data_IF_762642403433
#
_entry.id   IF_762642403433
#
_cell.length_a   1.000
_cell.length_b   1.000
_cell.length_c   1.000
_cell.angle_alpha   90.00
_cell.angle_beta   90.00
_cell.angle_gamma   90.00
#
_symmetry.space_group_name_H-M   'P 1'
#
loop_
_entity.id
_entity.type
_entity.pdbx_description
1 polymer ?
#
# COMPACT_ATOMS: atom_id res chain seq x y z
N UNK A 1 22.36 -98.26 9.81
CA UNK A 1 21.34 -98.87 8.77
C UNK A 1 20.65 -97.82 7.73
N UNK A 2 21.11 -97.15 7.01
CA UNK A 2 20.54 -97.14 5.15
C UNK A 2 20.41 -95.69 4.94
N UNK A 3 21.84 -95.61 4.12
CA UNK A 3 21.78 -95.53 2.76
C UNK A 3 20.50 -94.52 2.33
N UNK A 4 20.65 -93.35 2.06
CA UNK A 4 20.70 -93.56 0.05
C UNK A 4 21.11 -91.76 -0.39
N UNK A 5 21.74 -91.80 -1.34
CA UNK A 5 22.72 -90.38 -1.74
C UNK A 5 21.93 -89.91 -2.80
N UNK A 6 22.28 -89.21 -3.91
CA UNK A 6 21.96 -87.74 -3.97
C UNK A 6 21.05 -87.21 -5.10
N UNK A 7 20.72 -86.39 -5.24
CA UNK A 7 20.48 -85.43 -6.80
C UNK A 7 20.64 -84.49 -6.77
N UNK A 8 21.29 -84.29 -7.82
CA UNK A 8 22.22 -83.01 -8.44
C UNK A 8 20.80 -82.45 -9.25
N UNK A 9 20.30 -81.50 -8.96
CA UNK A 9 19.54 -80.50 -10.13
C UNK A 9 20.10 -78.88 -10.00
N UNK A 10 20.22 -78.56 -11.54
CA UNK A 10 21.10 -77.41 -12.57
C UNK A 10 20.72 -76.25 -11.76
N UNK A 11 21.93 -75.00 -11.52
CA UNK A 11 21.37 -73.79 -11.74
C UNK A 11 21.35 -73.54 -12.89
N UNK A 12 20.05 -73.06 -13.54
CA UNK A 12 19.57 -71.87 -14.63
C UNK A 12 19.94 -70.25 -14.14
N UNK A 13 21.19 -70.08 -14.72
CA UNK A 13 21.90 -68.88 -14.60
C UNK A 13 20.16 -67.70 -15.57
N UNK A 14 19.54 -67.37 -14.85
CA UNK A 14 18.89 -65.99 -15.44
C UNK A 14 19.84 -64.84 -15.66
N UNK A 15 20.16 -64.45 -16.30
CA UNK A 15 20.68 -63.01 -16.88
C UNK A 15 19.37 -61.99 -16.62
N UNK A 16 19.77 -61.56 -16.20
CA UNK A 16 18.21 -60.33 -15.92
C UNK A 16 19.42 -58.83 -16.52
N UNK A 17 19.43 -58.48 -18.39
CA UNK A 17 19.56 -57.36 -18.91
C UNK A 17 18.52 -56.42 -18.02
N UNK A 18 19.22 -55.19 -17.20
CA UNK A 18 18.45 -54.22 -16.76
C UNK A 18 19.00 -53.35 -17.89
N UNK A 19 18.32 -52.39 -18.19
CA UNK A 19 17.71 -51.79 -19.87
C UNK A 19 18.06 -50.32 -18.77
N UNK A 20 19.17 -49.62 -18.76
CA UNK A 20 19.35 -48.56 -18.12
C UNK A 20 18.83 -47.46 -19.44
N UNK A 21 17.52 -47.00 -19.11
CA UNK A 21 16.52 -45.75 -19.73
C UNK A 21 17.52 -44.69 -19.61
N UNK A 22 18.28 -44.11 -20.51
CA UNK A 22 18.84 -43.07 -21.06
C UNK A 22 17.72 -41.45 -20.39
N UNK A 23 17.59 -41.46 -19.13
CA UNK A 23 16.71 -40.34 -18.95
C UNK A 23 17.65 -38.82 -19.71
N UNK A 24 17.53 -38.84 -20.80
CA UNK A 24 18.43 -37.68 -21.28
C UNK A 24 17.61 -35.97 -20.77
N UNK A 25 17.58 -35.22 -20.23
CA UNK A 25 17.29 -34.07 -19.29
C UNK A 25 16.85 -33.44 -21.22
N UNK A 26 15.55 -33.14 -21.27
CA UNK A 26 14.95 -32.26 -22.19
C UNK A 26 15.51 -30.69 -21.79
N UNK A 27 16.87 -30.18 -22.85
CA UNK A 27 17.29 -28.96 -21.92
C UNK A 27 15.77 -27.98 -22.45
N UNK A 28 15.78 -27.19 -21.44
CA UNK A 28 14.79 -26.36 -21.32
C UNK A 28 14.70 -25.22 -23.18
N UNK A 29 13.69 -25.59 -23.66
CA UNK A 29 13.21 -24.94 -24.70
C UNK A 29 14.12 -23.52 -24.27
N UNK A 30 14.85 -22.52 -25.44
CA UNK A 30 15.18 -21.46 -25.21
C UNK A 30 14.13 -20.80 -25.51
N UNK A 31 14.16 -19.80 -24.28
CA UNK A 31 13.16 -19.06 -23.68
C UNK A 31 13.05 -17.53 -24.78
N UNK A 32 12.27 -17.80 -25.59
CA UNK A 32 11.49 -16.59 -26.34
C UNK A 32 12.35 -15.00 -26.00
N UNK A 33 12.73 -14.67 -24.78
CA UNK A 33 12.45 -13.40 -24.51
C UNK A 33 12.50 -12.39 -25.56
N UNK A 34 11.49 -11.78 -25.49
CA UNK A 34 11.17 -10.65 -26.47
C UNK A 34 12.29 -9.89 -26.36
N UNK A 35 12.73 -9.36 -28.15
CA UNK A 35 13.76 -8.40 -28.00
C UNK A 35 13.95 -6.92 -27.49
N UNK A 36 14.23 -6.82 -26.11
CA UNK A 36 14.53 -5.51 -25.70
C UNK A 36 14.56 -4.21 -26.59
N UNK A 37 15.21 -4.12 -27.86
CA UNK A 37 14.94 -3.22 -28.95
C UNK A 37 13.87 -2.58 -29.03
N UNK A 38 12.71 -3.03 -28.98
CA UNK A 38 11.33 -2.60 -29.05
C UNK A 38 11.43 -1.23 -28.27
N UNK A 39 11.83 -1.53 -27.18
CA UNK A 39 11.86 -0.41 -26.00
C UNK A 39 12.92 0.87 -26.18
N UNK A 40 14.13 0.65 -27.57
CA UNK A 40 15.00 1.81 -27.36
C UNK A 40 14.50 2.92 -27.52
N UNK A 41 13.74 3.24 -28.81
CA UNK A 41 12.88 4.59 -28.97
C UNK A 41 12.12 5.20 -27.37
N UNK A 42 11.85 4.73 -26.15
CA UNK A 42 11.59 4.92 -25.27
C UNK A 42 12.65 5.20 -24.18
N UNK A 43 13.28 4.55 -24.48
CA UNK A 43 15.28 4.80 -23.37
C UNK A 43 15.68 5.55 -23.71
N UNK A 44 15.82 5.73 -25.20
CA UNK A 44 16.50 7.11 -25.71
C UNK A 44 15.61 8.48 -25.41
N UNK A 45 14.59 8.21 -25.52
CA UNK A 45 13.86 9.47 -24.72
C UNK A 45 13.89 10.10 -23.43
N UNK A 46 14.33 8.85 -22.71
CA UNK A 46 14.27 9.52 -21.32
C UNK A 46 15.97 10.01 -21.36
N UNK A 47 17.16 9.25 -22.04
CA UNK A 47 17.65 9.72 -21.89
C UNK A 47 18.43 11.35 -22.25
N UNK A 48 17.32 11.55 -23.55
CA UNK A 48 17.29 13.20 -24.51
C UNK A 48 16.72 13.93 -22.88
N UNK A 49 15.93 13.41 -22.47
CA UNK A 49 15.25 14.25 -21.43
C UNK A 49 15.81 14.55 -20.16
N UNK A 50 16.76 13.85 -20.02
CA UNK A 50 18.14 13.97 -18.62
C UNK A 50 19.11 14.90 -19.39
N UNK A 51 19.33 14.89 -20.30
CA UNK A 51 20.26 15.88 -20.59
C UNK A 51 19.94 17.22 -20.71
N UNK A 52 18.78 17.38 -20.74
CA UNK A 52 17.95 18.63 -20.94
C UNK A 52 17.32 19.32 -19.23
N UNK A 53 17.20 18.27 -18.28
CA UNK A 53 16.76 18.07 -16.97
C UNK A 53 17.37 17.10 -16.31
N UNK A 54 18.57 16.95 -16.20
CA UNK A 54 19.26 15.90 -15.33
C UNK A 54 18.33 15.52 -13.99
N UNK A 55 17.80 14.12 -13.65
CA UNK A 55 16.93 13.85 -12.55
C UNK A 55 17.96 13.86 -11.57
N UNK A 56 17.11 14.21 -10.09
CA UNK A 56 17.78 14.75 -8.76
C UNK A 56 18.24 13.44 -8.22
N UNK A 57 19.45 13.56 -7.80
CA UNK A 57 20.19 12.77 -6.84
C UNK A 57 19.39 12.05 -5.93
N UNK A 58 19.38 11.01 -5.43
CA UNK A 58 18.99 10.19 -4.11
C UNK A 58 17.35 10.78 -4.25
N UNK A 59 17.01 10.91 -5.41
CA UNK A 59 15.13 10.28 -5.37
C UNK A 59 14.58 9.64 -5.31
N UNK A 60 13.29 9.02 -5.58
CA UNK A 60 12.60 8.42 -5.63
C UNK A 60 12.29 7.76 -6.76
N UNK A 61 12.57 6.52 -6.88
CA UNK A 61 12.72 6.31 -8.60
C UNK A 61 11.72 5.02 -8.60
N UNK A 62 10.15 5.62 -9.49
CA UNK A 62 9.48 4.95 -9.83
C UNK A 62 9.57 3.88 -11.42
N UNK A 63 9.82 2.75 -11.68
CA UNK A 63 10.09 1.81 -12.55
C UNK A 63 9.61 1.05 -12.99
N UNK A 64 9.46 0.69 -14.33
CA UNK A 64 8.45 -0.80 -14.83
C UNK A 64 7.39 -0.58 -16.02
N UNK A 65 6.59 -1.21 -15.86
CA UNK A 65 5.48 -1.27 -17.05
C UNK A 65 4.35 -0.39 -17.00
N UNK A 66 3.88 -0.66 -17.48
CA UNK A 66 2.55 0.83 -18.02
C UNK A 66 2.05 1.27 -16.87
N UNK A 67 1.75 0.65 -15.77
CA UNK A 67 1.25 1.10 -14.75
C UNK A 67 1.84 2.29 -14.12
N UNK A 68 3.63 2.11 -13.99
CA UNK A 68 4.25 3.58 -13.89
C UNK A 68 4.51 4.37 -15.08
N UNK A 69 4.70 3.97 -16.14
CA UNK A 69 4.42 5.06 -16.87
C UNK A 69 2.95 6.13 -17.17
N UNK A 70 1.68 5.43 -17.06
CA UNK A 70 0.92 6.06 -17.21
C UNK A 70 0.76 6.62 -15.88
N UNK A 71 0.96 6.34 -14.41
CA UNK A 71 0.95 7.29 -13.46
C UNK A 71 1.03 9.22 -13.31
N UNK A 72 0.53 9.31 -14.45
CA UNK A 72 0.53 11.22 -14.30
C UNK A 72 0.46 11.84 -13.12
N UNK A 73 -0.35 11.15 -12.41
CA UNK A 73 -0.72 12.03 -10.92
C UNK A 73 0.56 11.89 -9.70
N UNK A 74 1.36 11.08 -10.33
CA UNK A 74 3.29 10.57 -9.75
C UNK A 74 3.72 11.92 -8.49
N UNK A 75 3.91 12.59 -9.37
CA UNK A 75 4.75 13.82 -8.53
C UNK A 75 3.75 14.31 -7.28
N UNK A 76 2.11 14.80 -7.80
CA UNK A 76 1.40 15.26 -7.26
C UNK A 76 1.08 14.49 -5.79
N UNK A 77 0.95 13.42 -5.86
CA UNK A 77 0.71 12.43 -4.80
C UNK A 77 2.22 12.69 -3.65
N UNK A 78 2.98 12.23 -4.54
CA UNK A 78 4.02 12.21 -3.44
C UNK A 78 4.05 13.77 -3.40
N UNK A 79 4.17 14.71 -3.41
CA UNK A 79 4.17 16.04 -2.84
C UNK A 79 5.85 16.57 -3.00
N UNK A 80 6.78 17.31 -1.85
CA UNK A 80 7.82 17.05 -1.76
C UNK A 80 8.69 16.35 -2.22
N UNK A 81 8.79 14.99 -2.02
CA UNK A 81 9.47 14.06 -2.63
C UNK A 81 10.12 13.98 -3.86
N UNK A 82 11.47 14.02 -4.35
CA UNK A 82 12.01 14.27 -5.06
C UNK A 82 11.67 12.62 -6.25
N UNK A 83 10.77 12.30 -7.15
CA UNK A 83 10.19 11.18 -7.82
C UNK A 83 10.59 11.65 -8.98
N UNK A 84 11.12 10.15 -9.92
CA UNK A 84 11.29 9.91 -11.17
C UNK A 84 10.67 8.80 -11.83
N UNK A 85 9.93 9.48 -12.62
CA UNK A 85 8.83 7.95 -13.54
C UNK A 85 9.64 7.24 -14.86
N UNK A 86 10.42 6.32 -14.66
CA UNK A 86 10.90 5.73 -15.76
C UNK A 86 10.06 4.98 -16.21
N UNK A 87 8.51 4.60 -16.47
CA UNK A 87 8.32 3.78 -16.56
C UNK A 87 8.15 3.27 -18.19
N UNK A 88 7.77 2.14 -18.79
CA UNK A 88 7.44 2.10 -20.53
C UNK A 88 6.94 1.01 -20.73
N UNK A 89 5.46 1.06 -21.14
CA UNK A 89 4.68 0.43 -21.53
C UNK A 89 4.93 -1.15 -22.08
N UNK A 90 4.33 -2.14 -21.52
CA UNK A 90 4.57 -3.28 -22.08
C UNK A 90 5.64 -4.07 -21.48
N UNK A 91 6.84 -3.32 -21.07
CA UNK A 91 7.88 -4.12 -20.21
C UNK A 91 7.88 -5.48 -19.64
N UNK A 92 8.64 -6.26 -19.81
CA UNK A 92 8.98 -7.24 -18.92
C UNK A 92 10.21 -6.96 -18.01
N UNK A 93 9.81 -8.33 -16.89
CA UNK A 93 11.23 -7.79 -15.92
C UNK A 93 12.09 -7.80 -16.35
N UNK A 94 12.37 -8.78 -17.64
CA UNK A 94 13.93 -9.14 -18.14
C UNK A 94 14.62 -7.77 -18.84
N UNK A 95 13.57 -7.00 -19.57
CA UNK A 95 13.19 -5.25 -20.06
C UNK A 95 13.88 -4.69 -19.20
N UNK A 96 13.33 -4.59 -18.00
CA UNK A 96 13.57 -3.63 -16.46
C UNK A 96 15.19 -4.14 -16.33
N UNK A 97 15.80 -5.65 -16.40
CA UNK A 97 17.15 -5.69 -15.67
C UNK A 97 18.25 -5.11 -16.90
N UNK A 98 17.33 -5.06 -18.04
CA UNK A 98 18.57 -5.09 -19.73
C UNK A 98 18.66 -3.56 -19.37
N UNK A 99 17.99 -2.90 -19.50
CA UNK A 99 17.95 -1.24 -19.70
C UNK A 99 17.99 -0.29 -18.03
N UNK A 100 18.31 -1.42 -16.86
CA UNK A 100 18.62 -0.78 -16.02
C UNK A 100 19.88 -0.04 -15.54
N UNK A 101 20.83 0.02 -16.46
CA UNK A 101 22.40 0.66 -16.39
C UNK A 101 22.45 2.25 -16.88
N UNK A 102 20.94 1.97 -17.80
CA UNK A 102 20.86 3.27 -18.71
C UNK A 102 19.61 4.61 -17.95
N UNK A 103 18.64 3.72 -17.20
CA UNK A 103 17.95 4.30 -16.66
C UNK A 103 17.66 4.45 -15.49
N UNK A 104 18.66 3.33 -14.45
CA UNK A 104 17.96 3.34 -13.19
C UNK A 104 19.30 3.45 -12.35
N UNK A 105 20.83 2.94 -12.53
CA UNK A 105 22.16 2.80 -11.94
C UNK A 105 22.47 4.21 -12.59
N UNK A 106 22.29 5.33 -13.38
CA UNK A 106 22.99 6.50 -12.95
C UNK A 106 22.26 7.59 -12.43
N UNK A 107 20.71 7.43 -12.06
CA UNK A 107 20.43 8.17 -11.15
C UNK A 107 20.64 8.44 -9.29
N UNK A 108 21.36 7.11 -9.34
CA UNK A 108 21.71 6.73 -7.96
C UNK A 108 20.47 7.04 -7.03
N UNK A 109 19.29 6.10 -7.22
CA UNK A 109 18.33 6.97 -6.71
C UNK A 109 18.37 6.67 -5.14
N UNK A 110 17.97 6.83 -3.99
CA UNK A 110 17.82 6.29 -2.41
C UNK A 110 16.75 5.33 -2.23
N UNK A 111 15.61 4.91 -3.38
CA UNK A 111 14.68 4.03 -3.19
C UNK A 111 14.21 3.96 -4.64
N UNK A 112 13.98 2.83 -4.93
CA UNK A 112 13.06 1.92 -6.11
C UNK A 112 11.83 1.32 -5.78
N UNK A 113 11.00 2.14 -6.59
CA UNK A 113 9.39 1.04 -6.09
C UNK A 113 9.19 0.41 -8.10
N UNK A 114 9.51 -0.82 -8.09
CA UNK A 114 9.51 -1.50 -9.38
C UNK A 114 8.11 -2.36 -9.79
N UNK A 115 7.42 -1.68 -10.96
CA UNK A 115 5.73 -2.72 -10.97
C UNK A 115 6.35 -3.14 -12.55
N UNK A 116 6.66 -4.56 -12.89
CA UNK A 116 6.51 -5.31 -14.24
C UNK A 116 6.09 -6.80 -13.04
N UNK A 117 6.33 -7.85 -14.32
CA UNK A 117 5.80 -9.19 -14.12
C UNK A 117 4.41 -9.38 -14.45
N UNK A 118 3.69 -8.95 -14.77
CA UNK A 118 2.45 -8.92 -15.16
C UNK A 118 2.22 -8.76 -16.72
N UNK A 119 3.55 -8.28 -17.57
CA UNK A 119 4.06 -9.02 -18.91
C UNK A 119 4.04 -9.96 -18.88
N UNK A 120 5.27 -10.33 -18.48
CA UNK A 120 5.82 -12.00 -17.92
C UNK A 120 4.54 -12.90 -18.06
N UNK A 121 3.77 -12.69 -17.06
CA UNK A 121 2.68 -13.57 -17.16
C UNK A 121 1.77 -13.85 -18.36
N UNK A 122 1.35 -12.86 -18.69
CA UNK A 122 0.69 -12.65 -20.45
C UNK A 122 0.99 -13.33 -21.13
N UNK A 123 2.30 -13.43 -21.46
CA UNK A 123 3.62 -13.97 -22.46
C UNK A 123 3.62 -15.60 -22.22
N UNK A 124 3.06 -15.79 -20.92
CA UNK A 124 3.32 -17.27 -20.42
C UNK A 124 4.44 -17.81 -19.63
N UNK A 125 5.11 -16.79 -18.90
CA UNK A 125 6.36 -16.92 -18.50
C UNK A 125 5.73 -17.20 -16.83
N UNK A 126 6.39 -18.17 -16.40
CA UNK A 126 6.18 -18.81 -15.12
C UNK A 126 6.35 -17.72 -13.87
N UNK A 127 5.63 -17.60 -12.98
CA UNK A 127 6.08 -17.21 -11.74
C UNK A 127 7.56 -17.63 -11.01
N UNK A 128 8.17 -18.58 -11.11
CA UNK A 128 9.56 -18.81 -11.10
C UNK A 128 10.39 -18.22 -11.77
N UNK A 129 10.01 -18.05 -12.96
CA UNK A 129 11.02 -17.02 -14.10
C UNK A 129 10.59 -15.55 -13.57
N UNK A 130 9.83 -15.33 -13.08
CA UNK A 130 9.20 -13.97 -13.07
C UNK A 130 10.12 -13.72 -11.55
N UNK A 131 9.86 -14.40 -10.27
CA UNK A 131 11.01 -14.35 -9.78
C UNK A 131 12.88 -14.05 -9.93
N UNK A 132 13.15 -14.98 -11.00
CA UNK A 132 14.76 -14.89 -11.01
C UNK A 132 14.93 -13.59 -11.93
N UNK A 133 14.00 -13.37 -12.66
CA UNK A 133 14.27 -12.12 -13.19
C UNK A 133 14.05 -11.01 -12.18
N UNK A 134 13.39 -11.16 -11.32
CA UNK A 134 13.50 -9.93 -10.00
C UNK A 134 14.61 -10.22 -9.11
N UNK A 135 15.01 -11.67 -8.77
CA UNK A 135 16.66 -11.53 -8.73
C UNK A 135 17.86 -10.94 -8.85
N UNK A 136 17.41 -11.20 -10.85
CA UNK A 136 18.64 -10.30 -11.56
C UNK A 136 18.78 -9.05 -11.53
N UNK A 137 17.78 -8.69 -11.31
CA UNK A 137 17.03 -6.90 -11.08
C UNK A 137 17.93 -6.46 -9.57
N UNK A 138 17.99 -6.99 -8.91
CA UNK A 138 18.57 -6.90 -7.48
C UNK A 138 19.89 -6.87 -7.58
N UNK A 139 20.48 -8.02 -8.64
CA UNK A 139 21.42 -8.26 -8.35
C UNK A 139 22.62 -7.19 -9.08
N UNK A 140 21.77 -6.96 -9.76
CA UNK A 140 22.61 -5.88 -10.66
C UNK A 140 22.54 -4.43 -10.24
N UNK A 141 21.42 -3.85 -9.56
CA UNK A 141 21.16 -2.79 -8.99
C UNK A 141 22.46 -2.35 -8.07
N UNK A 142 22.47 -3.59 -6.84
CA UNK A 142 23.45 -3.89 -6.03
C UNK A 142 24.82 -3.56 -6.09
N UNK A 143 25.11 -4.21 -7.06
CA UNK A 143 26.61 -4.76 -7.54
C UNK A 143 27.07 -2.87 -7.89
N UNK A 144 26.17 -1.98 -8.32
CA UNK A 144 26.61 -0.60 -8.53
C UNK A 144 25.93 0.22 -7.25
N UNK A 145 24.82 -0.11 -6.80
CA UNK A 145 24.18 0.89 -5.76
C UNK A 145 23.90 -0.37 -4.18
N UNK A 146 24.64 -0.36 -3.58
CA UNK A 146 24.52 -1.50 -2.71
C UNK A 146 23.69 -0.57 -1.29
N UNK A 147 23.56 0.47 -1.35
CA UNK A 147 22.53 1.18 -0.52
C UNK A 147 21.36 1.55 -1.05
N UNK A 148 21.02 1.40 -1.96
CA UNK A 148 19.49 1.98 -2.46
C UNK A 148 18.17 0.85 -1.78
N UNK A 149 17.22 1.44 -1.68
CA UNK A 149 16.10 0.47 -1.27
C UNK A 149 15.90 0.42 -2.25
N UNK A 150 15.32 -1.35 -2.07
CA UNK A 150 13.92 -1.62 -3.40
C UNK A 150 12.95 -2.06 -3.05
N UNK A 151 12.28 -2.12 -3.50
CA UNK A 151 10.74 -2.01 -2.96
C UNK A 151 9.51 -2.79 -4.30
N UNK A 152 9.42 -3.64 -4.46
CA UNK A 152 8.79 -4.49 -5.66
C UNK A 152 6.91 -4.18 -4.87
N UNK A 153 6.24 -3.48 -6.31
CA UNK A 153 4.74 -3.24 -6.56
C UNK A 153 4.72 -4.54 -6.61
N UNK A 154 3.14 -4.88 -5.81
CA UNK A 154 3.29 -6.54 -6.55
C UNK A 154 2.33 -6.15 -8.05
N UNK A 155 2.51 -7.19 -8.47
CA UNK A 155 1.86 -7.72 -9.83
C UNK A 155 0.21 -7.62 -9.54
N UNK A 156 -0.55 -6.67 -10.01
CA UNK A 156 -1.54 -6.46 -10.28
C UNK A 156 -2.47 -7.04 -10.51
N UNK A 157 -4.05 -7.42 -9.76
CA UNK A 157 -4.74 -8.11 -10.80
C UNK A 157 -5.52 -7.22 -11.29
N UNK A 158 -6.58 -7.48 -12.71
CA UNK A 158 -7.41 -6.75 -12.94
C UNK A 158 -8.29 -7.20 -13.74
N UNK A 159 -9.94 -6.54 -14.11
CA UNK A 159 -10.67 -7.26 -14.95
C UNK A 159 -10.41 -8.24 -16.05
N UNK A 160 -9.15 -7.81 -17.37
CA UNK A 160 -8.89 -8.10 -18.57
C UNK A 160 -7.79 -9.08 -18.38
N UNK A 161 -7.40 -9.29 -16.91
CA UNK A 161 -6.13 -10.91 -16.79
C UNK A 161 -6.51 -11.51 -15.69
N UNK A 162 -8.07 -11.44 -15.17
CA UNK A 162 -8.54 -12.26 -14.13
C UNK A 162 -8.27 -14.10 -14.50
N UNK A 163 -8.19 -14.09 -15.54
CA UNK A 163 -7.78 -15.52 -16.08
C UNK A 163 -6.23 -16.32 -15.51
N UNK A 164 -5.31 -15.03 -15.06
CA UNK A 164 -4.08 -14.99 -14.97
C UNK A 164 -3.98 -15.13 -13.31
N UNK A 165 -4.47 -14.59 -12.58
CA UNK A 165 -4.85 -14.10 -11.48
C UNK A 165 -4.01 -15.29 -10.14
N UNK A 166 -4.10 -16.52 -10.33
CA UNK A 166 -3.72 -17.46 -9.67
C UNK A 166 -1.62 -17.55 -9.55
N UNK A 167 -1.51 -16.90 -11.20
CA UNK A 167 0.09 -16.79 -11.67
C UNK A 167 0.56 -15.66 -10.81
N UNK A 168 -0.37 -15.00 -10.72
CA UNK A 168 -0.04 -13.44 -10.03
C UNK A 168 0.00 -13.30 -8.72
N UNK A 169 -0.96 -14.28 -8.12
CA UNK A 169 -0.47 -14.54 -6.53
C UNK A 169 0.84 -15.63 -6.40
N UNK A 170 0.84 -16.23 -7.34
CA UNK A 170 1.74 -17.20 -6.66
C UNK A 170 3.37 -16.21 -7.05
N UNK A 171 3.32 -15.73 -8.07
CA UNK A 171 4.77 -14.74 -8.32
C UNK A 171 4.75 -13.77 -7.25
N UNK A 172 3.80 -13.09 -6.96
CA UNK A 172 4.24 -12.01 -5.47
C UNK A 172 4.60 -13.00 -4.15
N UNK A 173 3.72 -13.94 -3.99
CA UNK A 173 4.04 -14.79 -2.79
C UNK A 173 5.31 -15.07 -3.14
N UNK A 174 6.13 -15.84 -4.00
CA UNK A 174 7.79 -16.06 -3.98
C UNK A 174 8.74 -14.61 -4.01
N UNK A 175 7.97 -13.37 -4.87
CA UNK A 175 8.64 -12.24 -4.64
C UNK A 175 8.53 -11.70 -3.07
N UNK A 176 7.61 -11.98 -2.30
CA UNK A 176 7.40 -11.64 -1.01
C UNK A 176 8.42 -12.46 -0.14
N UNK A 177 8.45 -13.26 -0.42
CA UNK A 177 9.26 -14.70 0.66
C UNK A 177 10.86 -14.31 0.53
N UNK A 178 11.22 -13.76 -1.00
CA UNK A 178 12.85 -13.37 -1.16
C UNK A 178 12.91 -12.33 -0.81
N UNK A 179 11.98 -11.20 -0.65
CA UNK A 179 11.85 -9.70 -0.15
C UNK A 179 12.74 -9.76 1.49
N UNK A 180 11.77 -10.43 2.04
CA UNK A 180 11.91 -10.83 3.81
C UNK A 180 12.59 -11.53 4.48
N UNK A 181 13.47 -12.24 3.17
CA UNK A 181 14.86 -12.82 3.36
C UNK A 181 16.03 -11.50 3.37
N UNK A 182 15.34 -10.56 3.19
CA UNK A 182 16.62 -9.85 2.85
C UNK A 182 16.00 -8.39 3.63
N UNK A 183 17.22 -7.69 4.69
CA UNK A 183 16.70 -6.39 5.20
C UNK A 183 16.33 -5.39 4.12
N UNK A 184 16.98 -5.37 2.77
CA UNK A 184 17.11 -3.85 1.95
C UNK A 184 16.00 -3.89 1.08
N UNK A 185 15.48 -5.32 0.60
CA UNK A 185 14.27 -5.40 -0.53
C UNK A 185 12.69 -5.48 0.83
N UNK A 186 11.93 -4.59 -0.42
CA UNK A 186 10.44 -4.65 0.53
C UNK A 186 9.25 -5.01 -0.68
N UNK A 187 8.29 -5.33 -0.01
CA UNK A 187 7.23 -5.61 -1.11
C UNK A 187 6.17 -5.35 -0.46
N UNK A 188 5.41 -4.37 -1.37
CA UNK A 188 3.96 -3.45 -0.90
C UNK A 188 2.60 -4.31 -1.94
N UNK A 189 2.10 -4.85 -0.95
CA UNK A 189 1.04 -5.59 -1.75
C UNK A 189 -0.45 -4.99 -1.06
N UNK A 190 -0.48 -4.20 -2.08
CA UNK A 190 -1.62 -3.45 -2.63
C UNK A 190 -2.95 -4.66 -3.58
N UNK A 191 -2.55 -6.34 -3.65
CA UNK A 191 -3.62 -6.82 -4.41
C UNK A 191 -4.59 -7.32 -3.81
N UNK A 192 -5.06 -7.46 -2.31
CA UNK A 192 -6.17 -7.31 -1.20
C UNK A 192 -6.90 -6.49 -2.18
N UNK A 193 -6.68 -5.26 -1.90
CA UNK A 193 -7.03 -3.44 -1.71
C UNK A 193 -8.07 -3.44 -3.45
N UNK A 194 -7.28 -4.22 -4.50
CA UNK A 194 -7.85 -4.84 -5.69
C UNK A 194 -9.32 -5.38 -5.56
N UNK A 195 -9.13 -6.16 -5.04
CA UNK A 195 -10.33 -7.23 -4.35
C UNK A 195 -11.81 -6.01 -4.19
N UNK A 196 -13.42 -7.00 -4.32
CA UNK A 196 -14.23 -6.66 -3.85
C UNK A 196 -14.60 -7.38 -2.84
N UNK A 197 -15.72 -7.57 -1.96
CA UNK A 197 -16.28 -8.76 -0.93
C UNK A 197 -16.47 -9.69 -1.45
N UNK A 198 -16.63 -9.55 -3.12
CA UNK A 198 -16.95 -10.84 -4.18
C UNK A 198 -15.50 -11.49 -4.40
N UNK A 199 -14.83 -11.04 -4.08
CA UNK A 199 -13.15 -11.18 -4.23
C UNK A 199 -13.00 -11.23 -5.87
N UNK A 200 -13.96 -10.19 -6.93
CA UNK A 200 -13.42 -9.85 -7.89
C UNK A 200 -12.63 -8.79 -7.92
N UNK A 201 -12.42 -8.18 -9.18
CA UNK A 201 -11.26 -7.24 -9.48
C UNK A 201 -12.56 -5.52 -9.31
N UNK A 202 -12.45 -4.99 -8.25
CA UNK A 202 -12.82 -3.34 -8.42
C UNK A 202 -13.32 -2.72 -9.38
N UNK A 203 -14.47 -2.95 -10.67
CA UNK A 203 -14.11 -2.25 -11.77
C UNK A 203 -13.47 -0.83 -12.02
N UNK A 204 -14.08 -0.06 -10.93
CA UNK A 204 -13.86 1.36 -10.46
C UNK A 204 -12.64 1.94 -10.67
N UNK A 205 -11.64 0.99 -10.39
CA UNK A 205 -9.89 1.04 -10.10
C UNK A 205 -9.50 1.02 -11.23
N UNK A 206 -10.02 0.86 -12.39
CA UNK A 206 -9.16 0.42 -13.69
C UNK A 206 -10.21 1.33 -14.77
N UNK A 207 -9.42 2.12 -15.74
CA UNK A 207 -10.25 2.76 -17.15
C UNK A 207 -10.92 1.85 -17.63
N UNK A 208 -11.16 2.45 -18.68
CA UNK A 208 -12.01 1.70 -19.80
C UNK A 208 -11.60 -0.05 -20.30
N UNK A 209 -10.49 -0.13 -20.26
CA UNK A 209 -9.26 -0.74 -21.15
C UNK A 209 -9.70 -2.37 -20.20
N UNK A 210 -10.03 -1.90 -18.70
CA UNK A 210 -10.17 -3.20 -17.75
C UNK A 210 -8.71 -3.34 -17.25
N UNK A 211 -7.77 -2.73 -17.87
CA UNK A 211 -6.42 -3.76 -17.26
C UNK A 211 -5.37 -2.35 -16.34
N UNK A 212 -5.33 -0.86 -17.02
CA UNK A 212 -4.70 -0.23 -16.34
C UNK A 212 -5.12 0.50 -14.84
N UNK A 213 -4.74 1.16 -14.32
CA UNK A 213 -4.97 1.84 -13.03
C UNK A 213 -6.18 3.30 -13.36
N UNK A 214 -6.96 3.72 -12.78
CA UNK A 214 -7.85 4.91 -12.89
C UNK A 214 -7.23 5.52 -11.64
N UNK A 215 -7.84 7.06 -11.63
CA UNK A 215 -7.45 7.58 -10.43
C UNK A 215 -7.54 7.15 -9.22
N UNK A 216 -8.57 6.53 -9.09
CA UNK A 216 -9.04 5.80 -7.55
C UNK A 216 -8.30 4.52 -7.60
N UNK A 217 -7.85 3.82 -8.35
CA UNK A 217 -6.14 2.66 -8.80
C UNK A 217 -5.50 3.41 -8.28
N UNK A 218 -4.99 4.34 -8.34
CA UNK A 218 -3.34 4.85 -7.72
C UNK A 218 -3.94 5.73 -6.52
N UNK A 219 -5.05 5.67 -6.21
CA UNK A 219 -5.09 6.07 -4.67
C UNK A 219 -4.99 4.84 -4.08
N UNK A 220 -5.32 3.58 -4.27
CA UNK A 220 -5.07 2.27 -3.56
C UNK A 220 -3.55 2.28 -3.20
N UNK A 221 -2.82 2.09 -4.40
CA UNK A 221 -1.41 2.41 -4.67
C UNK A 221 -0.52 3.13 -3.89
N UNK A 222 -0.83 4.05 -3.61
CA UNK A 222 0.13 5.37 -3.00
C UNK A 222 -0.58 5.45 -1.69
N UNK A 223 -1.74 4.91 -1.00
CA UNK A 223 -2.27 4.30 0.21
C UNK A 223 -0.95 3.14 0.77
N UNK A 224 -1.09 2.32 -0.09
CA UNK A 224 -0.12 1.32 0.23
C UNK A 224 1.46 1.51 0.73
N UNK A 225 1.72 2.44 -0.19
CA UNK A 225 3.32 2.94 -0.76
C UNK A 225 3.11 3.01 0.89
N UNK A 226 2.39 4.54 1.23
CA UNK A 226 2.91 5.44 2.40
C UNK A 226 2.52 4.86 3.81
N UNK A 227 1.87 3.48 3.91
CA UNK A 227 1.28 3.26 5.15
C UNK A 227 1.46 1.89 5.18
N UNK A 228 2.14 1.18 4.45
CA UNK A 228 2.33 -0.06 4.73
C UNK A 228 3.51 -0.54 6.16
N UNK A 229 4.21 0.21 5.94
CA UNK A 229 4.91 0.19 7.31
C UNK A 229 4.04 0.32 8.63
N UNK A 230 3.11 1.75 8.38
CA UNK A 230 2.85 1.86 9.95
C UNK A 230 1.70 0.84 10.33
N UNK A 231 1.11 0.32 9.19
CA UNK A 231 0.40 -1.09 9.54
C UNK A 231 1.15 -2.30 9.95
N UNK A 232 1.98 -2.20 9.69
CA UNK A 232 2.81 -3.46 10.14
C UNK A 232 3.64 -2.99 11.27
N UNK A 233 3.86 -1.87 11.66
CA UNK A 233 4.05 -1.56 13.41
C UNK A 233 2.51 -1.89 13.80
N UNK A 234 1.57 -1.30 13.63
CA UNK A 234 0.06 -1.84 14.09
C UNK A 234 0.25 -3.70 14.53
N UNK A 235 0.81 -4.37 13.34
CA UNK A 235 0.60 -5.95 13.47
C UNK A 235 1.65 -6.27 14.33
N UNK A 236 2.49 -5.57 14.93
CA UNK A 236 3.69 -5.88 15.81
C UNK A 236 3.71 -5.58 16.99
N UNK A 237 2.08 -4.34 17.17
CA UNK A 237 2.25 -3.71 18.87
C UNK A 237 0.78 -4.83 19.03
N UNK A 238 -0.10 -5.46 17.94
CA UNK A 238 -0.89 -6.45 18.31
C UNK A 238 -0.43 -7.78 18.73
N UNK A 239 0.66 -7.85 18.15
CA UNK A 239 0.90 -9.42 18.56
C UNK A 239 1.57 -9.47 19.57
N UNK A 240 2.86 -7.73 20.36
CA UNK A 240 2.61 -7.98 21.55
C UNK A 240 1.92 -7.70 22.46
N UNK A 241 0.94 -6.98 22.10
CA UNK A 241 -0.45 -6.64 23.16
C UNK A 241 -1.78 -6.81 22.30
N UNK A 242 -2.28 -8.21 22.35
CA UNK A 242 -3.45 -8.86 21.89
C UNK A 242 -4.79 -7.39 21.30
N UNK A 243 -5.09 -7.36 20.72
CA UNK A 243 -6.37 -6.18 20.76
C UNK A 243 -7.41 -6.97 21.86
N UNK A 244 -7.88 -5.31 22.45
CA UNK A 244 -8.80 -5.65 23.31
C UNK A 244 -10.35 -5.32 22.81
N UNK A 245 -10.87 -6.15 22.70
CA UNK A 245 -12.39 -5.92 21.86
C UNK A 245 -13.32 -5.46 23.10
N UNK A 246 -13.77 -4.48 22.17
CA UNK A 246 -15.47 -3.62 23.04
C UNK A 246 -14.40 -2.14 23.40
N UNK A 247 -13.53 -1.73 23.14
CA UNK A 247 -12.60 -0.62 23.52
C UNK A 247 -13.27 0.46 22.62
N UNK A 248 -12.71 1.38 22.47
CA UNK A 248 -12.77 2.00 21.51
C UNK A 248 -10.71 2.80 20.52
N UNK A 249 -11.43 2.97 19.79
CA UNK A 249 -10.13 3.02 18.52
C UNK A 249 -10.59 4.32 17.75
N UNK A 250 -8.96 5.24 18.68
CA UNK A 250 -9.00 6.40 17.70
C UNK A 250 -8.22 5.70 16.51
N UNK A 251 -8.64 6.42 15.30
CA UNK A 251 -8.17 6.23 14.04
C UNK A 251 -8.29 7.52 13.25
N UNK A 252 -7.41 7.52 12.19
CA UNK A 252 -7.03 9.22 11.03
C UNK A 252 -5.76 9.37 11.29
N UNK A 253 -5.40 10.56 11.20
CA UNK A 253 -4.49 11.80 10.62
C UNK A 253 -3.53 11.53 12.15
N UNK A 254 -2.42 12.70 12.00
CA UNK A 254 -1.20 13.19 12.43
C UNK A 254 -1.74 13.71 13.97
N UNK A 255 -2.86 14.28 14.22
CA UNK A 255 -3.52 14.33 15.03
C UNK A 255 -3.82 13.73 16.30
N UNK A 256 -4.37 12.44 15.61
CA UNK A 256 -4.37 11.25 16.14
C UNK A 256 -3.08 10.59 16.61
N UNK A 257 -2.05 10.50 16.07
CA UNK A 257 -0.99 9.87 16.18
C UNK A 257 0.07 11.00 17.38
N UNK A 258 0.08 12.29 17.40
CA UNK A 258 0.32 12.80 18.30
C UNK A 258 -0.23 13.10 19.54
N UNK A 259 -1.60 12.50 19.89
CA UNK A 259 -1.71 12.45 20.93
C UNK A 259 -1.29 11.65 21.79
N UNK A 260 -0.15 11.98 22.72
CA UNK A 260 0.16 10.91 23.30
C UNK A 260 -0.08 10.54 24.62
N UNK A 261 -1.01 11.59 25.01
CA UNK A 261 -1.75 11.23 26.47
C UNK A 261 -3.30 10.66 26.04
N UNK A 262 -3.33 10.21 25.07
CA UNK A 262 -4.52 9.81 25.10
C UNK A 262 -4.93 8.57 25.88
N UNK A 263 -4.41 7.94 26.36
CA UNK A 263 -4.58 7.25 27.08
C UNK A 263 -4.66 7.54 29.00
N UNK A 264 -4.16 7.97 28.93
CA UNK A 264 -3.99 8.90 30.28
C UNK A 264 -5.12 10.02 30.50
N UNK A 265 -5.56 10.18 29.27
CA UNK A 265 -6.96 11.61 29.51
C UNK A 265 -8.37 10.75 29.57
N UNK A 266 -8.38 9.37 29.07
CA UNK A 266 -9.15 8.65 28.84
C UNK A 266 -9.42 7.25 30.24
N UNK A 267 -8.90 7.46 30.88
CA UNK A 267 -8.65 5.99 31.87
C UNK A 267 -9.46 5.29 32.38
N UNK A 268 -10.43 5.63 32.45
CA UNK A 268 -11.72 5.03 32.20
C UNK A 268 -12.41 4.33 30.94
N UNK A 269 -11.51 4.34 30.08
CA UNK A 269 -12.01 4.01 28.61
C UNK A 269 -10.89 3.17 28.26
N UNK A 270 -11.00 1.92 27.27
CA UNK A 270 -10.11 0.89 26.88
C UNK A 270 -9.55 1.47 25.46
N UNK A 271 -8.96 2.85 25.69
CA UNK A 271 -8.47 3.13 24.45
C UNK A 271 -7.15 2.94 23.46
N UNK A 272 -7.13 2.69 22.30
CA UNK A 272 -6.50 2.68 21.29
C UNK A 272 -6.50 3.59 20.31
N UNK A 273 -4.61 4.14 20.40
CA UNK A 273 -4.37 4.99 19.08
C UNK A 273 -4.05 3.90 17.78
N UNK A 274 -4.95 4.05 16.88
CA UNK A 274 -4.10 3.64 15.48
C UNK A 274 -4.27 4.96 14.62
N UNK A 275 -3.39 6.08 14.90
CA UNK A 275 -3.63 7.35 14.18
C UNK A 275 -2.16 6.88 13.17
N UNK A 276 -2.31 7.36 12.07
CA UNK A 276 -0.87 7.36 10.76
C UNK A 276 -1.03 8.70 10.36
N UNK A 277 -0.16 9.20 10.45
CA UNK A 277 0.72 10.77 10.29
C UNK A 277 0.61 11.29 8.89
N UNK A 278 -0.27 12.05 8.57
CA UNK A 278 -0.54 12.72 7.55
C UNK A 278 -1.40 11.81 6.11
N UNK A 279 -2.15 10.48 7.27
CA UNK A 279 -3.39 9.78 6.27
C UNK A 279 -4.93 10.72 5.96
N UNK A 280 -5.32 10.46 4.88
CA UNK A 280 -6.31 10.87 4.39
C UNK A 280 -7.55 10.14 4.61
N UNK A 281 -9.09 10.34 4.63
CA UNK A 281 -9.83 10.05 4.67
C UNK A 281 -9.78 8.27 4.26
N UNK A 282 -9.63 8.38 2.79
CA UNK A 282 -9.38 7.52 2.21
C UNK A 282 -8.49 6.36 2.82
N UNK A 283 -7.57 6.80 3.05
CA UNK A 283 -6.60 5.59 4.11
C UNK A 283 -7.18 4.93 4.83
N UNK A 284 -8.05 5.65 5.69
CA UNK A 284 -8.80 4.98 6.90
C UNK A 284 -9.77 4.04 6.81
N UNK A 285 -10.23 4.17 5.40
CA UNK A 285 -11.54 3.00 4.30
C UNK A 285 -10.20 1.68 3.76
N UNK A 286 -8.89 2.19 3.25
CA UNK A 286 -8.29 1.14 2.39
C UNK A 286 -7.80 0.33 4.40
N UNK A 287 -7.05 0.56 5.02
CA UNK A 287 -6.48 0.40 6.30
C UNK A 287 -7.26 -0.42 7.24
N UNK A 288 -8.95 -0.46 7.00
CA UNK A 288 -10.13 -0.62 8.07
C UNK A 288 -9.68 -2.00 8.82
N UNK A 289 -9.28 -2.86 7.61
CA UNK A 289 -9.23 -3.98 8.58
C UNK A 289 -8.02 -4.48 9.02
N UNK A 290 -7.23 -3.60 9.30
CA UNK A 290 -5.85 -3.72 9.98
C UNK A 290 -5.64 -2.89 11.03
N UNK A 291 -6.24 -1.71 10.94
CA UNK A 291 -6.54 -0.90 11.76
C UNK A 291 -7.57 -0.76 13.09
N UNK A 292 -8.92 -1.49 12.84
CA UNK A 292 -9.79 -1.06 12.99
C UNK A 292 -10.39 -2.47 13.97
N UNK A 293 -10.71 -3.13 12.26
CA UNK A 293 -11.85 -4.42 12.25
C UNK A 293 -10.93 -5.38 13.49
N UNK A 294 -9.72 -5.52 14.40
CA UNK A 294 -9.06 -6.21 14.86
C UNK A 294 -9.37 -6.10 16.55
N UNK A 295 -9.93 -5.56 16.89
CA UNK A 295 -10.09 -4.45 17.84
C UNK A 295 -11.84 -4.79 18.24
N UNK A 296 -12.68 -4.72 17.18
CA UNK A 296 -13.95 -4.81 17.28
C UNK A 296 -14.87 -3.83 17.99
N UNK A 297 -14.11 -2.89 18.16
CA UNK A 297 -14.60 -1.39 18.98
C UNK A 297 -16.07 -1.37 19.30
N UNK A 298 -16.61 -1.35 20.59
CA UNK A 298 -17.88 -0.40 20.58
C UNK A 298 -18.12 1.13 19.84
N UNK A 299 -17.20 2.02 20.25
CA UNK A 299 -16.76 2.88 19.64
C UNK A 299 -15.90 3.18 18.27
N UNK A 300 -15.82 4.17 17.28
CA UNK A 300 -14.31 4.57 16.87
C UNK A 300 -14.78 5.69 16.99
N UNK A 301 -13.19 6.91 17.33
CA UNK A 301 -13.17 8.31 17.14
C UNK A 301 -12.31 8.45 16.01
N UNK A 302 -13.35 8.88 14.92
CA UNK A 302 -12.39 9.26 13.22
C UNK A 302 -12.21 10.37 12.93
N UNK A 303 -10.59 10.84 12.87
CA UNK A 303 -10.56 12.30 12.62
C UNK A 303 -9.15 11.88 11.26
N UNK A 304 -9.81 12.70 10.13
CA UNK A 304 -9.01 12.95 8.57
C UNK A 304 -9.92 14.20 7.91
N UNK A 305 -9.83 14.00 6.58
CA UNK A 305 -10.22 15.10 5.59
C UNK A 305 -9.21 15.95 5.60
N UNK A 306 -8.36 16.78 6.51
CA UNK A 306 -7.39 18.01 6.73
C UNK A 306 -6.52 17.73 5.55
N UNK A 307 -6.04 16.61 5.12
CA UNK A 307 -4.90 16.04 4.79
C UNK A 307 -5.98 16.17 2.90
N UNK A 308 -6.73 15.88 2.86
CA UNK A 308 -7.40 15.39 1.83
C UNK A 308 -7.31 17.06 0.94
N UNK A 309 -8.00 17.98 2.02
CA UNK A 309 -7.95 19.23 1.18
C UNK A 309 -6.78 19.98 0.72
N UNK A 310 -5.61 19.78 2.02
CA UNK A 310 -4.22 20.22 1.59
C UNK A 310 -3.95 19.61 0.03
N UNK A 311 -3.88 17.97 0.22
CA UNK A 311 -3.50 17.52 -1.33
C UNK A 311 -4.38 18.00 -2.63
N UNK A 312 -5.85 19.12 -1.86
CA UNK A 312 -6.48 19.84 -2.91
C UNK A 312 -7.80 18.63 -3.92
N UNK A 313 -8.26 17.55 -2.96
CA UNK A 313 -9.25 16.85 -2.85
C UNK A 313 -10.86 18.00 -2.50
N UNK A 314 -11.64 17.62 -3.19
CA UNK A 314 -12.74 18.77 -2.80
C UNK A 314 -13.70 18.65 -1.41
N UNK A 315 -14.67 19.13 -0.60
CA UNK A 315 -15.00 18.72 0.31
C UNK A 315 -16.08 17.58 -0.04
N UNK A 316 -16.98 17.38 -0.95
CA UNK A 316 -17.26 16.42 -1.73
C UNK A 316 -16.62 14.95 -1.52
N UNK A 317 -15.57 15.26 -2.38
CA UNK A 317 -14.43 13.75 -1.86
C UNK A 317 -14.60 13.25 -0.68
N UNK A 318 -14.14 14.31 0.14
CA UNK A 318 -13.92 13.83 1.62
C UNK A 318 -15.54 13.54 2.04
N UNK A 319 -16.71 13.69 1.82
CA UNK A 319 -17.82 13.26 2.37
C UNK A 319 -17.62 11.94 1.73
N UNK A 320 -17.39 11.63 0.64
CA UNK A 320 -17.60 10.48 -0.29
C UNK A 320 -16.92 9.31 0.09
N UNK A 321 -15.56 9.28 0.92
CA UNK A 321 -14.54 8.59 1.28
C UNK A 321 -15.23 8.60 3.15
N UNK A 322 -15.65 9.67 3.62
CA UNK A 322 -16.56 9.26 4.81
C UNK A 322 -17.44 8.64 4.59
N UNK A 323 -18.23 8.62 3.59
CA UNK A 323 -19.93 7.28 3.65
C UNK A 323 -18.97 6.15 3.34
N UNK A 324 -17.86 5.92 2.83
CA UNK A 324 -17.31 4.34 2.27
C UNK A 324 -16.87 4.20 3.53
N UNK A 325 -16.20 4.94 4.47
CA UNK A 325 -15.59 4.25 5.81
C UNK A 325 -17.26 3.97 6.77
N UNK A 326 -18.41 4.63 6.73
CA UNK A 326 -19.72 4.49 7.19
C UNK A 326 -20.04 2.88 7.23
N UNK A 327 -20.50 2.94 5.58
CA UNK A 327 -20.72 1.48 4.91
C UNK A 327 -19.86 0.06 5.52
N UNK A 328 -18.29 0.63 5.45
CA UNK A 328 -17.51 -0.51 5.96
C UNK A 328 -17.83 -0.98 7.40
N UNK A 329 -17.86 0.55 8.17
CA UNK A 329 -18.24 -0.04 9.85
C UNK A 329 -19.47 -0.64 10.07
N UNK A 330 -21.14 -0.37 9.14
CA UNK A 330 -21.91 -0.74 9.37
C UNK A 330 -22.06 -2.39 8.94
N UNK A 331 -21.37 -2.88 7.83
CA UNK A 331 -20.91 -4.23 6.70
C UNK A 331 -20.17 -5.15 7.97
N UNK A 332 -19.14 -4.69 8.30
CA UNK A 332 -18.23 -5.34 8.88
C UNK A 332 -18.51 -5.07 10.58
N UNK A 333 -18.93 -4.51 11.46
CA UNK A 333 -18.81 -4.03 12.73
C UNK A 333 -20.03 -3.33 12.99
N UNK A 334 -21.48 -4.10 12.65
CA UNK A 334 -22.78 -3.97 12.96
C UNK A 334 -23.20 -3.41 14.51
N UNK A 335 -23.41 -2.28 14.80
CA UNK A 335 -23.83 -1.69 16.17
C UNK A 335 -22.57 -0.78 16.43
N UNK A 336 -21.22 -1.22 16.02
CA UNK A 336 -20.16 -0.32 16.55
C UNK A 336 -20.69 1.24 15.79
N UNK A 337 -20.59 1.91 16.88
CA UNK A 337 -21.13 3.63 16.75
C UNK A 337 -19.41 4.32 16.17
N UNK A 338 -20.08 5.39 15.16
CA UNK A 338 -18.94 5.87 14.78
C UNK A 338 -18.84 7.62 15.37
N UNK A 339 -18.04 7.98 15.66
CA UNK A 339 -17.94 9.81 16.57
C UNK A 339 -16.43 10.06 15.69
N UNK A 340 -17.28 11.51 14.68
CA UNK A 340 -16.36 12.02 13.42
C UNK A 340 -15.84 13.17 14.38
N UNK A 341 -14.39 13.28 14.22
CA UNK A 341 -14.27 14.71 14.99
C UNK A 341 -14.09 15.63 13.76
N UNK A 342 -14.56 16.99 13.47
CA UNK A 342 -14.49 18.11 12.68
C UNK A 342 -13.17 18.46 12.72
N UNK A 343 -12.85 18.79 11.65
CA UNK A 343 -11.54 18.99 10.85
C UNK A 343 -11.23 20.23 11.34
N UNK A 344 -10.06 20.24 11.71
CA UNK A 344 -9.86 21.88 12.46
C UNK A 344 -9.06 23.06 12.17
N UNK A 345 -9.49 24.16 12.07
CA UNK A 345 -8.76 25.00 11.12
C UNK A 345 -7.23 24.92 12.09
N UNK A 346 -6.67 25.37 11.50
CA UNK A 346 -4.85 25.87 11.73
C UNK A 346 -4.42 27.07 10.61
N UNK A 347 -3.37 27.75 11.28
CA UNK A 347 -2.82 28.54 10.71
C UNK A 347 -1.96 28.39 9.25
N UNK A 348 -1.21 27.36 9.66
CA UNK A 348 -0.52 26.81 8.53
C UNK A 348 -1.41 26.59 7.05
N UNK A 349 -2.55 26.15 7.11
CA UNK A 349 -3.80 25.86 6.19
C UNK A 349 -4.50 26.94 6.33
N UNK A 350 -4.83 28.14 6.61
CA UNK A 350 -5.90 28.84 6.99
C UNK A 350 -6.69 29.11 5.35
N UNK A 351 -5.66 29.30 4.59
CA UNK A 351 -6.26 29.48 3.34
C UNK A 351 -7.21 28.39 2.53
N UNK A 352 -7.32 27.56 3.37
CA UNK A 352 -8.43 26.33 2.88
C UNK A 352 -9.20 26.19 3.82
N UNK A 353 -9.33 27.47 4.64
CA UNK A 353 -10.84 27.36 5.85
C UNK A 353 -11.96 26.91 5.31
N UNK A 354 -12.51 27.43 4.16
CA UNK A 354 -13.88 27.61 3.77
C UNK A 354 -14.10 25.96 3.01
N UNK A 355 -13.14 25.38 2.45
CA UNK A 355 -13.74 24.28 2.14
C UNK A 355 -13.63 23.04 3.54
N UNK A 356 -12.48 23.73 3.70
CA UNK A 356 -12.43 23.03 5.71
C UNK A 356 -14.24 22.59 6.10
N UNK A 357 -14.30 24.14 6.42
CA UNK A 357 -16.24 24.23 6.64
C UNK A 357 -17.03 23.36 6.07
N UNK A 358 -17.01 23.40 4.82
CA UNK A 358 -17.94 22.76 4.19
C UNK A 358 -17.52 21.55 4.29
N UNK A 359 -16.62 21.01 4.34
CA UNK A 359 -16.58 19.29 4.69
C UNK A 359 -17.12 19.33 5.77
N UNK A 360 -16.68 19.94 6.75
CA UNK A 360 -17.30 19.68 8.34
C UNK A 360 -18.73 19.71 8.05
N UNK A 361 -19.76 20.94 7.42
CA UNK A 361 -20.60 20.86 7.27
C UNK A 361 -21.64 19.39 6.86
N UNK A 362 -20.91 18.69 5.78
CA UNK A 362 -21.53 17.60 5.31
C UNK A 362 -21.37 16.27 5.80
N UNK A 363 -20.52 16.55 6.42
CA UNK A 363 -20.20 15.28 7.48
C UNK A 363 -21.05 15.24 8.83
N UNK A 364 -21.15 16.48 9.18
CA UNK A 364 -21.93 16.78 10.07
C UNK A 364 -23.78 16.59 9.25
N UNK A 365 -24.34 16.70 8.53
CA UNK A 365 -25.47 16.41 8.23
C UNK A 365 -25.61 14.84 7.82
N UNK A 366 -24.40 14.02 7.63
CA UNK A 366 -25.05 13.23 7.11
C UNK A 366 -24.97 12.01 8.46
N UNK A 367 -24.12 12.85 9.73
CA UNK A 367 -24.14 12.02 11.21
C UNK A 367 -25.24 12.58 11.91
N UNK A 368 -25.96 13.26 11.60
CA UNK A 368 -27.53 14.09 11.80
C UNK A 368 -28.71 12.87 11.37
N UNK A 369 -28.34 12.51 10.27
CA UNK A 369 -29.43 11.46 9.63
C UNK A 369 -29.48 10.13 10.38
N UNK A 370 -28.13 9.51 11.21
CA UNK A 370 -27.78 8.37 11.58
C UNK A 370 -27.78 8.13 12.61
N UNK A 371 -28.25 7.55 13.66
CA UNK A 371 -28.31 7.62 15.25
C UNK A 371 -27.01 6.54 15.38
N UNK A 372 -26.63 5.86 14.53
CA UNK A 372 -24.79 5.06 14.64
C UNK A 372 -23.36 6.80 14.66
N UNK A 373 -24.11 7.24 14.04
CA UNK A 373 -22.86 8.70 13.67
C UNK A 373 -23.05 9.52 14.98
N UNK A 374 -21.81 10.25 15.06
CA UNK A 374 -21.83 11.22 16.32
C UNK A 374 -20.44 12.45 15.29
N UNK A 375 -21.12 13.93 15.03
CA UNK A 375 -20.03 14.45 14.94
C UNK A 375 -19.76 15.88 15.92
N UNK A 376 -18.35 15.47 16.61
CA UNK A 376 -17.77 15.82 17.60
C UNK A 376 -17.44 17.68 17.04
N UNK A 377 -17.85 18.74 16.98
CA UNK A 377 -17.42 19.76 16.45
C UNK A 377 -15.90 20.27 17.68
N UNK A 378 -14.96 19.95 17.35
CA UNK A 378 -13.69 21.17 18.01
C UNK A 378 -13.81 22.35 17.55
N UNK A 379 -13.75 22.49 16.29
CA UNK A 379 -13.13 23.44 15.40
C UNK A 379 -13.66 24.79 15.91
N UNK A 380 -14.68 25.06 16.73
CA UNK A 380 -14.93 26.46 17.49
C UNK A 380 -14.18 26.80 18.33
N UNK A 381 -14.01 25.66 19.08
CA UNK A 381 -13.05 25.96 20.41
C UNK A 381 -11.68 25.77 19.97
N UNK A 382 -11.15 26.15 19.02
CA UNK A 382 -9.61 25.91 18.55
C UNK A 382 -9.88 27.55 18.12
N UNK A 383 -10.95 28.07 18.12
CA UNK A 383 -11.04 29.73 17.55
C UNK A 383 -10.68 30.74 18.40
N UNK A 384 -9.75 31.74 18.19
CA UNK A 384 -9.95 33.07 19.09
C UNK A 384 -11.02 33.57 18.90
N UNK A 385 -11.25 34.85 19.46
CA UNK A 385 -12.47 35.88 19.65
C UNK A 385 -12.35 36.65 18.29
N UNK A 386 -10.94 36.62 17.43
CA UNK A 386 -11.07 37.48 15.78
C UNK A 386 -11.18 36.54 15.16
N UNK A 387 -12.18 34.88 15.36
CA UNK A 387 -12.04 33.97 14.48
C UNK A 387 -11.01 33.49 13.32
N UNK A 388 -9.92 33.66 14.05
CA UNK A 388 -8.49 33.39 13.53
C UNK A 388 -8.37 31.97 14.63
N UNK A 389 -7.63 30.77 14.24
CA UNK A 389 -6.91 29.73 15.16
C UNK A 389 -5.85 30.61 16.14
N UNK A 390 -6.18 30.06 17.21
CA UNK A 390 -5.88 30.49 18.00
C UNK A 390 -4.02 29.83 18.69
N UNK A 391 -3.26 30.47 18.16
CA UNK A 391 -1.84 30.74 17.80
C UNK A 391 -1.03 29.78 19.14
N UNK A 392 -1.27 30.03 20.11
CA UNK A 392 -0.34 29.60 21.33
C UNK A 392 -0.85 27.81 21.86
N UNK A 393 -1.78 27.24 20.97
CA UNK A 393 -2.58 26.08 20.95
C UNK A 393 -1.80 24.71 20.03
N UNK A 394 -0.87 25.67 19.09
CA UNK A 394 -0.16 25.15 18.11
C UNK A 394 1.44 25.00 18.61
N UNK A 395 1.84 23.92 18.07
CA UNK A 395 3.46 23.58 17.33
C UNK A 395 4.08 24.91 16.57
N UNK A 396 5.46 24.66 16.42
CA UNK A 396 6.23 25.77 15.82
C UNK A 396 5.57 25.69 14.16
N UNK A 397 5.23 24.41 14.03
CA UNK A 397 4.83 24.36 12.30
C UNK A 397 3.52 24.89 12.03
N UNK A 398 2.59 25.28 12.83
CA UNK A 398 1.07 25.58 12.78
C UNK A 398 0.62 24.99 12.49
N UNK A 399 0.59 23.89 12.65
CA UNK A 399 -0.52 22.57 11.81
C UNK A 399 -0.57 22.09 13.21
N UNK A 400 0.18 21.38 13.67
CA UNK A 400 -0.16 20.57 14.76
C UNK A 400 0.02 20.92 16.26
N UNK A 401 -1.18 20.62 17.11
CA UNK A 401 -1.34 20.76 18.50
C UNK A 401 -0.19 20.57 19.12
N UNK A 402 0.08 21.77 20.31
CA UNK A 402 0.83 21.38 21.80
C UNK A 402 -0.54 20.54 22.96
N UNK A 403 0.21 20.48 24.17
CA UNK A 403 -0.73 20.27 24.92
C UNK A 403 -2.11 20.90 25.31
N UNK A 404 -2.07 22.43 25.29
CA UNK A 404 -3.11 23.13 25.38
C UNK A 404 -4.28 22.76 24.43
N UNK A 405 -3.58 22.33 23.00
CA UNK A 405 -4.61 22.01 21.77
C UNK A 405 -5.21 20.50 22.57
N UNK A 406 -4.77 19.50 22.66
CA UNK A 406 -5.56 18.37 23.01
C UNK A 406 -5.85 18.85 24.22
N UNK A 407 -5.93 19.81 25.57
CA UNK A 407 -6.45 19.84 26.63
C UNK A 407 -7.91 20.07 25.80
N UNK A 408 -8.04 20.91 25.30
CA UNK A 408 -9.28 21.32 24.62
C UNK A 408 -10.10 20.66 23.68
N UNK A 409 -9.17 19.75 23.27
CA UNK A 409 -9.89 18.35 22.65
C UNK A 409 -10.37 17.36 23.78
N UNK A 410 -9.57 16.93 24.66
CA UNK A 410 -10.15 16.10 25.50
C UNK A 410 -11.84 16.50 26.32
N UNK A 411 -11.73 17.87 26.93
CA UNK A 411 -12.98 18.70 26.98
C UNK A 411 -14.18 18.45 25.99
N UNK A 412 -13.65 18.17 24.61
CA UNK A 412 -14.72 18.54 24.02
C UNK A 412 -15.20 17.18 23.65
N UNK A 413 -14.35 16.03 23.48
CA UNK A 413 -14.26 14.49 23.02
C UNK A 413 -14.73 13.75 24.57
N UNK A 414 -14.13 13.84 25.49
CA UNK A 414 -14.85 13.51 26.62
C UNK A 414 -16.36 12.50 26.97
N UNK A 415 -17.67 13.79 26.62
CA UNK A 415 -18.73 13.48 26.63
C UNK A 415 -19.46 12.72 25.76
N UNK A 416 -18.50 12.11 24.72
CA UNK A 416 -18.87 11.40 23.37
C UNK A 416 -18.50 9.86 23.58
N UNK A 417 -17.69 9.61 24.51
CA UNK A 417 -17.13 8.11 24.73
C UNK A 417 -18.11 7.40 25.14
N UNK A 418 -18.52 7.78 26.26
CA UNK A 418 -19.79 7.23 26.71
C UNK A 418 -20.19 6.20 26.11
#
# INVERSE_FOLDING_TARGET
MTLCAPFLTRLQFLALAAAWALVVPLAPAAEKTADPARFEKAIAAYEAEDHTNAPPKEATLFYGASNIRLWKSLPQRFGKAKVINRGFGGSQLSDCVHFADRVVIPYAPKTIYLNAGGNDLHAGRTPEQVLADFQAFVTKVRAALPNTQINYLCIPTSPSRWSEVEQARKANQLIADYAKADGKLGFINFFPHLLGDDGQPRAELFVADKLHFSEAGYDVVTSCIRWQGAMDGFARQDATNPPVKGGIVFVGSSSIVRWKSLAQDFPEHKVVNRGFGGSEMFDSVNYFDRAVLPHQPRLIVLYAGGNDINAGKSAERVETDFKRFVALVKQKLPGTRVACISTAGNPARWKQVDTVREANRRIEAICKADAQLTFINVFPHMMGPDGLPKPDIFVEDKLHMNEKGYAIWKEVVAPFLK
#
